data_IF_544292994226
#
_entry.id   IF_544292994226
#
_cell.length_a   1.000
_cell.length_b   1.000
_cell.length_c   1.000
_cell.angle_alpha   90.00
_cell.angle_beta   90.00
_cell.angle_gamma   90.00
#
_symmetry.space_group_name_H-M   'P 1'
#
loop_
_entity.id
_entity.type
_entity.pdbx_description
1 polymer ?
#
# COMPACT_ATOMS: atom_id res chain seq x y z
N UNK A 1 -15.53 -26.02 -10.13
CA UNK A 1 -15.57 -25.10 -11.26
C UNK A 1 -17.03 -24.19 -11.03
N UNK A 2 -17.18 -23.16 -10.80
CA UNK A 2 -18.23 -21.92 -10.66
C UNK A 2 -18.66 -21.82 -12.11
N UNK A 3 -19.93 -21.60 -12.43
CA UNK A 3 -20.59 -20.94 -13.33
C UNK A 3 -21.36 -19.94 -13.45
N UNK A 4 -21.42 -18.87 -14.45
CA UNK A 4 -22.10 -17.55 -14.69
C UNK A 4 -22.66 -16.88 -15.80
N UNK A 5 -23.72 -16.51 -15.50
CA UNK A 5 -23.98 -15.69 -16.89
C UNK A 5 -24.40 -14.18 -17.49
N UNK A 6 -23.37 -13.41 -16.22
CA UNK A 6 -23.51 -12.32 -16.50
C UNK A 6 -21.69 -12.47 -15.80
N UNK A 7 -20.46 -10.92 -16.48
CA UNK A 7 -19.43 -10.70 -16.00
C UNK A 7 -19.78 -10.34 -14.69
N UNK A 8 -20.69 -9.29 -14.25
CA UNK A 8 -20.86 -8.61 -12.84
C UNK A 8 -20.76 -9.75 -11.78
N UNK A 9 -21.45 -11.09 -12.14
CA UNK A 9 -21.60 -12.27 -11.35
C UNK A 9 -20.77 -12.75 -11.18
N UNK A 10 -19.42 -13.01 -12.17
CA UNK A 10 -18.22 -13.71 -12.39
C UNK A 10 -17.53 -12.70 -11.16
N UNK A 11 -17.24 -11.33 -10.79
CA UNK A 11 -16.80 -10.54 -10.16
C UNK A 11 -17.32 -10.96 -8.73
N UNK A 12 -18.46 -10.80 -9.08
CA UNK A 12 -19.15 -11.26 -7.83
C UNK A 12 -18.37 -12.08 -6.38
N UNK A 13 -18.38 -13.43 -7.35
CA UNK A 13 -18.12 -14.85 -7.07
C UNK A 13 -16.53 -14.58 -7.00
N UNK A 14 -15.54 -14.25 -7.58
CA UNK A 14 -14.40 -14.09 -7.29
C UNK A 14 -14.36 -13.64 -5.90
N UNK A 15 -15.01 -12.44 -5.93
CA UNK A 15 -14.83 -11.74 -4.58
C UNK A 15 -15.38 -12.59 -3.52
N UNK A 16 -16.40 -13.43 -3.66
CA UNK A 16 -17.10 -14.01 -3.15
C UNK A 16 -16.25 -14.95 -1.55
N UNK A 17 -15.00 -14.06 -1.16
CA UNK A 17 -14.20 -14.73 -0.56
C UNK A 17 -13.59 -14.03 0.91
N UNK A 18 -13.04 -14.37 2.15
CA UNK A 18 -12.21 -13.48 2.92
C UNK A 18 -10.86 -13.20 2.76
N UNK A 19 -10.34 -13.51 1.89
CA UNK A 19 -8.69 -13.87 1.34
C UNK A 19 -8.66 -12.76 0.32
N UNK A 20 -8.03 -12.40 -0.04
CA UNK A 20 -7.44 -11.73 -1.44
C UNK A 20 -5.96 -11.64 -1.69
N UNK A 21 -5.38 -12.85 -2.07
CA UNK A 21 -3.68 -13.19 -2.34
C UNK A 21 -4.00 -13.13 -4.49
N UNK A 22 -4.63 -13.54 -5.07
CA UNK A 22 -4.74 -13.37 -6.34
C UNK A 22 -5.70 -13.65 -7.08
N UNK A 23 -5.51 -12.57 -8.27
CA UNK A 23 -6.90 -13.27 -9.05
C UNK A 23 -6.84 -12.87 -10.15
N UNK A 24 -7.57 -13.10 -11.36
CA UNK A 24 -6.92 -13.04 -12.78
C UNK A 24 -8.05 -13.37 -13.76
N UNK A 25 -7.82 -12.90 -15.43
CA UNK A 25 -9.26 -13.09 -15.86
C UNK A 25 -8.15 -13.52 -17.42
N UNK A 26 -8.79 -14.80 -17.84
CA UNK A 26 -8.18 -15.15 -19.56
C UNK A 26 -9.63 -14.54 -20.31
N UNK A 27 -9.21 -13.85 -21.04
CA UNK A 27 -10.15 -12.90 -21.56
C UNK A 27 -9.41 -12.18 -22.94
N UNK A 28 -10.06 -11.96 -24.25
CA UNK A 28 -9.30 -11.13 -25.42
C UNK A 28 -10.10 -9.72 -25.04
N UNK A 29 -10.97 -9.62 -24.28
CA UNK A 29 -11.84 -8.12 -24.22
C UNK A 29 -10.94 -7.65 -23.27
N UNK A 30 -10.64 -6.08 -23.33
CA UNK A 30 -9.47 -5.64 -22.73
C UNK A 30 -10.27 -5.22 -21.68
N UNK A 31 -11.48 -4.37 -21.94
CA UNK A 31 -12.71 -3.95 -21.22
C UNK A 31 -13.17 -4.59 -19.85
N UNK A 32 -12.92 -6.03 -19.80
CA UNK A 32 -13.05 -6.88 -18.97
C UNK A 32 -12.40 -7.00 -17.84
N UNK A 33 -10.78 -6.78 -18.22
CA UNK A 33 -10.33 -6.84 -17.55
C UNK A 33 -9.66 -5.57 -16.69
N UNK A 34 -9.64 -4.66 -16.93
CA UNK A 34 -10.28 -2.98 -16.74
C UNK A 34 -11.29 -3.48 -15.68
N UNK A 35 -12.59 -3.79 -15.91
CA UNK A 35 -13.32 -4.01 -14.83
C UNK A 35 -12.92 -4.60 -13.62
N UNK A 36 -12.65 -5.99 -14.03
CA UNK A 36 -11.97 -6.77 -12.94
C UNK A 36 -10.59 -6.12 -11.95
N UNK A 37 -9.86 -5.72 -13.09
CA UNK A 37 -8.71 -4.79 -12.15
C UNK A 37 -9.06 -3.77 -11.22
N UNK A 38 -10.45 -2.86 -11.50
CA UNK A 38 -10.78 -2.01 -10.38
C UNK A 38 -11.66 -2.53 -9.52
N UNK A 39 -12.15 -3.66 -9.81
CA UNK A 39 -13.42 -4.47 -8.46
C UNK A 39 -12.82 -5.76 -7.66
N UNK A 40 -11.56 -6.05 -8.17
CA UNK A 40 -10.94 -7.30 -7.42
C UNK A 40 -10.56 -6.63 -6.35
N UNK A 41 -10.48 -7.80 -5.37
CA UNK A 41 -10.12 -7.24 -4.08
C UNK A 41 -8.80 -8.57 -3.96
N UNK A 42 -7.75 -8.18 -4.29
CA UNK A 42 -6.72 -9.08 -4.31
C UNK A 42 -5.25 -8.32 -4.50
N UNK A 43 -4.08 -8.87 -3.75
CA UNK A 43 -3.15 -8.17 -4.05
C UNK A 43 -2.04 -8.69 -5.53
N UNK A 44 -2.57 -9.56 -6.38
CA UNK A 44 -1.83 -9.66 -7.64
C UNK A 44 -3.02 -10.12 -8.63
N UNK A 45 -3.21 -9.47 -9.57
CA UNK A 45 -4.42 -9.30 -10.78
C UNK A 45 -3.95 -9.15 -12.18
N UNK A 46 -3.92 -10.63 -12.60
CA UNK A 46 -3.33 -10.82 -13.71
C UNK A 46 -4.40 -11.17 -15.17
N UNK A 47 -3.94 -10.25 -16.29
CA UNK A 47 -4.61 -10.54 -17.46
C UNK A 47 -3.96 -11.54 -18.23
N UNK A 48 -4.80 -12.70 -18.79
CA UNK A 48 -3.57 -13.66 -20.32
C UNK A 48 -2.52 -14.35 -19.54
N UNK A 49 -2.33 -14.41 -18.30
CA UNK A 49 -0.79 -15.05 -17.76
C UNK A 49 -1.84 -15.96 -16.37
N UNK A 50 -0.92 -16.86 -16.06
CA UNK A 50 -1.52 -18.05 -14.88
C UNK A 50 -1.70 -17.04 -13.82
N UNK A 51 -2.03 -17.67 -13.26
CA UNK A 51 -1.97 -17.08 -11.28
C UNK A 51 -0.91 -17.16 -10.43
N UNK A 52 -0.22 -18.39 -11.23
CA UNK A 52 1.26 -18.79 -10.54
C UNK A 52 2.15 -17.75 -11.00
N UNK A 53 1.83 -16.51 -11.78
CA UNK A 53 2.52 -15.77 -12.46
C UNK A 53 3.06 -14.20 -11.67
N UNK A 54 4.21 -13.78 -11.06
CA UNK A 54 4.26 -12.97 -10.73
C UNK A 54 5.56 -12.33 -10.47
N UNK A 55 5.75 -10.84 -10.73
CA UNK A 55 7.11 -10.71 -10.73
C UNK A 55 8.08 -10.39 -9.05
N UNK A 56 9.36 -10.25 -9.42
CA UNK A 56 10.18 -10.27 -8.20
C UNK A 56 10.51 -8.79 -7.82
N UNK A 57 10.22 -7.83 -8.72
CA UNK A 57 10.43 -6.35 -8.88
C UNK A 57 9.22 -5.78 -8.16
N UNK A 58 7.81 -6.30 -8.20
CA UNK A 58 7.28 -5.55 -7.54
C UNK A 58 6.76 -5.96 -5.94
N UNK A 59 5.57 -5.24 -5.78
CA UNK A 59 5.06 -5.91 -4.15
C UNK A 59 4.84 -7.58 -4.08
N UNK A 60 4.64 -8.57 -3.36
CA UNK A 60 4.23 -9.45 -3.54
C UNK A 60 3.14 -9.86 -1.81
N UNK A 61 1.62 -9.34 -2.00
CA UNK A 61 1.43 -9.75 -1.04
C UNK A 61 -0.35 -9.90 -0.60
N UNK A 62 -1.03 -10.49 -0.35
CA UNK A 62 -2.32 -10.44 -0.18
C UNK A 62 -3.72 -9.63 0.63
N UNK A 63 -4.47 -9.10 0.32
CA UNK A 63 -5.32 -8.36 1.09
C UNK A 63 -6.25 -9.54 1.95
N UNK A 64 -7.37 -8.80 2.74
CA UNK A 64 -7.99 -9.60 4.20
C UNK A 64 -7.28 -10.56 4.59
N UNK A 65 -7.74 -12.15 4.69
CA UNK A 65 -7.54 -12.64 5.58
C UNK A 65 -5.89 -13.63 4.30
N UNK A 66 -5.58 -12.88 3.91
CA UNK A 66 -3.99 -13.30 3.17
C UNK A 66 -3.05 -12.97 3.88
N UNK A 67 -3.27 -11.67 4.60
CA UNK A 67 -2.15 -10.76 4.73
C UNK A 67 -2.49 -10.05 5.45
N UNK A 68 -1.23 -9.35 6.27
CA UNK A 68 -1.27 -8.20 7.42
C UNK A 68 -0.84 -6.83 6.93
N UNK A 69 -1.29 -6.40 5.49
CA UNK A 69 -0.38 -5.33 4.76
C UNK A 69 0.82 -4.91 5.16
N UNK A 70 1.70 -5.67 5.23
CA UNK A 70 3.08 -6.02 4.85
C UNK A 70 3.38 -6.81 3.95
N UNK A 71 3.47 -6.56 2.22
CA UNK A 71 3.49 -7.61 1.60
C UNK A 71 5.19 -7.48 1.35
N UNK A 72 5.37 -9.03 0.88
CA UNK A 72 7.13 -9.31 0.49
C UNK A 72 7.43 -8.68 -1.01
N UNK A 73 8.21 -9.56 -1.59
CA UNK A 73 9.06 -9.86 -2.55
C UNK A 73 9.31 -7.67 -2.56
N UNK A 74 9.28 -6.97 -3.89
CA UNK A 74 10.25 -5.45 -3.19
C UNK A 74 9.70 -4.73 -2.18
N UNK A 75 8.33 -4.94 -1.60
CA UNK A 75 8.07 -4.29 -0.07
C UNK A 75 8.88 -4.96 0.81
N UNK A 76 9.41 -5.72 0.47
CA UNK A 76 10.29 -6.61 2.12
C UNK A 76 10.88 -5.42 3.04
N UNK A 77 11.51 -4.84 2.01
CA UNK A 77 12.35 -3.56 2.76
C UNK A 77 11.60 -2.72 3.48
N UNK A 78 10.54 -2.29 3.10
CA UNK A 78 9.57 -1.62 4.43
C UNK A 78 9.54 -2.43 5.64
N UNK A 79 9.63 -3.77 6.07
CA UNK A 79 9.12 -4.31 6.89
C UNK A 79 10.72 -4.91 7.89
N UNK A 80 11.71 -4.91 6.73
CA UNK A 80 12.91 -4.50 7.25
C UNK A 80 13.78 -3.55 8.17
N UNK A 81 13.48 -2.77 7.83
CA UNK A 81 13.60 -1.10 8.58
C UNK A 81 12.71 -0.34 8.84
N UNK A 82 13.34 0.80 9.73
CA UNK A 82 11.95 1.11 10.17
C UNK A 82 12.88 3.29 9.68
N UNK A 83 12.15 4.05 9.50
CA UNK A 83 12.95 5.34 8.74
C UNK A 83 12.97 6.03 9.96
N UNK A 84 14.09 6.69 10.20
CA UNK A 84 14.44 7.83 11.12
C UNK A 84 14.66 9.40 10.51
N UNK A 85 14.14 10.25 10.87
CA UNK A 85 14.12 11.52 10.31
C UNK A 85 14.60 12.49 11.08
N UNK A 86 16.03 13.05 11.06
CA UNK A 86 16.50 13.91 12.41
C UNK A 86 16.19 15.38 11.72
N UNK A 87 16.14 16.48 12.43
CA UNK A 87 16.49 17.70 12.06
C UNK A 87 17.85 18.46 12.98
N UNK A 88 18.73 18.56 12.49
CA UNK A 88 20.17 18.52 12.82
C UNK A 88 20.56 20.61 13.03
N UNK A 89 21.01 21.13 13.41
CA UNK A 89 21.54 22.40 13.76
C UNK A 89 23.04 21.59 14.91
N UNK A 90 24.20 22.63 14.15
CA UNK A 90 25.56 22.15 15.02
C UNK A 90 25.51 23.24 15.91
N UNK A 91 24.87 24.17 15.93
CA UNK A 91 24.71 25.70 16.64
C UNK A 91 23.80 25.37 17.38
N UNK A 92 23.29 25.54 18.77
CA UNK A 92 22.36 25.93 19.84
C UNK A 92 22.30 27.35 19.63
N UNK A 93 21.08 28.28 19.04
CA UNK A 93 20.78 29.57 18.83
C UNK A 93 18.92 29.85 19.50
N UNK A 94 19.39 30.99 20.12
CA UNK A 94 18.06 31.17 19.63
C UNK A 94 17.17 31.73 17.98
N UNK A 95 15.79 31.41 18.07
CA UNK A 95 15.51 31.81 16.66
C UNK A 95 15.57 33.07 16.47
N UNK A 96 15.56 33.69 15.53
CA UNK A 96 15.77 35.45 14.81
C UNK A 96 14.54 36.04 15.64
N UNK A 97 13.30 35.38 15.67
CA UNK A 97 12.05 35.52 16.22
C UNK A 97 11.33 35.25 17.32
N UNK A 98 11.53 35.48 18.34
CA UNK A 98 10.53 34.67 19.21
C UNK A 98 9.34 34.63 19.60
N UNK A 99 8.40 33.65 19.90
CA UNK A 99 7.36 33.36 20.01
C UNK A 99 6.53 34.18 20.70
N UNK A 100 5.46 35.58 20.61
CA UNK A 100 5.17 36.31 21.58
C UNK A 100 5.05 35.33 23.27
N UNK A 101 5.47 36.20 23.70
CA UNK A 101 4.87 36.40 25.57
C UNK A 101 6.55 35.53 25.92
N UNK A 102 7.48 35.12 25.15
CA UNK A 102 8.41 34.72 25.50
C UNK A 102 9.82 35.93 25.82
N UNK A 103 9.98 36.11 27.16
CA UNK A 103 11.32 37.38 27.67
C UNK A 103 12.18 36.96 28.60
N UNK A 104 13.32 36.69 27.59
CA UNK A 104 14.70 35.87 28.61
C UNK A 104 15.44 37.37 28.46
N UNK A 105 15.48 38.67 28.18
CA UNK A 105 16.52 39.49 29.02
C UNK A 105 16.25 39.14 30.89
N UNK A 106 17.38 38.77 31.53
CA UNK A 106 17.28 38.94 32.65
C UNK A 106 17.51 39.99 33.24
N UNK A 107 16.01 39.80 34.39
CA UNK A 107 16.54 41.24 35.45
C UNK A 107 17.65 40.86 36.16
N UNK A 108 18.55 42.15 36.07
CA UNK A 108 19.59 42.48 36.98
C UNK A 108 19.22 43.04 38.26
N UNK A 109 19.37 42.40 38.88
CA UNK A 109 19.13 42.15 40.81
C UNK A 109 20.27 43.62 40.36
N UNK A 110 20.08 44.45 41.24
CA UNK A 110 21.08 45.50 41.87
C UNK A 110 21.31 44.85 43.58
#
# INVERSE_FOLDING_TARGET
VWRYDHFDEAIALANATRFGLSCGLISAERDKFDQLLLEARAGIVNWNKPLTGAASTAPFGGTGASGNHRPGAWYAADYCAWPMASLESPELALPATLSPGLNFRKETSQ
#
